data_IF_269527432137
#
_entry.id   IF_269527432137
#
_cell.length_a   1.000
_cell.length_b   1.000
_cell.length_c   1.000
_cell.angle_alpha   90.00
_cell.angle_beta   90.00
_cell.angle_gamma   90.00
#
_symmetry.space_group_name_H-M   'P 1'
#
loop_
_entity.id
_entity.type
_entity.pdbx_description
1 polymer ?
#
# COMPACT_ATOMS: atom_id res chain seq x y z
N UNK A 1 -8.67 10.06 21.86
CA UNK A 1 -7.76 9.91 20.91
C UNK A 1 -8.06 9.32 19.43
N UNK A 2 -7.12 10.63 18.89
CA UNK A 2 -7.02 10.61 17.23
C UNK A 2 -5.93 9.79 17.09
N UNK A 3 -6.25 8.39 16.02
CA UNK A 3 -5.47 7.55 15.31
C UNK A 3 -4.85 8.31 14.09
N UNK A 4 -3.82 8.60 13.93
CA UNK A 4 -2.77 9.22 12.60
C UNK A 4 -3.06 8.26 11.81
N UNK A 5 -3.85 8.75 10.88
CA UNK A 5 -4.38 7.51 9.48
C UNK A 5 -3.18 8.66 8.12
N UNK A 6 -2.85 7.60 7.37
CA UNK A 6 -1.19 8.37 6.32
C UNK A 6 -0.57 7.53 6.09
N UNK A 7 0.46 8.13 5.00
CA UNK A 7 0.88 7.39 4.26
C UNK A 7 2.17 7.12 4.80
N UNK A 8 2.96 5.77 4.95
CA UNK A 8 4.06 5.24 5.57
C UNK A 8 4.96 5.23 4.68
N UNK A 9 5.07 4.62 3.32
CA UNK A 9 6.11 4.83 2.33
C UNK A 9 5.58 5.00 1.43
N UNK A 10 6.56 5.58 0.58
CA UNK A 10 5.99 5.84 -0.86
C UNK A 10 7.54 5.97 -2.03
N UNK A 11 7.23 5.71 -3.01
CA UNK A 11 8.23 5.47 -3.71
C UNK A 11 7.82 5.80 -5.61
N UNK A 12 8.34 5.57 -6.73
CA UNK A 12 7.59 5.15 -7.95
C UNK A 12 7.14 4.11 -7.82
N UNK A 13 7.36 3.15 -7.36
CA UNK A 13 7.29 1.85 -7.65
C UNK A 13 6.34 1.07 -6.66
N UNK A 14 6.30 1.74 -5.26
CA UNK A 14 5.23 0.94 -4.31
C UNK A 14 4.70 2.50 -2.97
N UNK A 15 4.14 2.43 -2.97
CA UNK A 15 2.70 3.65 -1.93
C UNK A 15 2.41 2.48 -0.58
N UNK A 16 2.50 2.68 0.55
CA UNK A 16 2.07 1.75 1.45
C UNK A 16 1.38 2.62 2.73
N UNK A 17 0.09 2.64 2.57
CA UNK A 17 -0.77 3.15 3.25
C UNK A 17 -1.62 2.83 4.61
N UNK A 18 -1.58 3.52 5.67
CA UNK A 18 -2.05 3.13 6.77
C UNK A 18 -3.60 3.65 6.72
N UNK A 19 -4.48 2.43 7.06
CA UNK A 19 -6.01 2.94 7.52
C UNK A 19 -6.23 2.68 8.59
N UNK A 20 -7.67 2.78 9.22
CA UNK A 20 -8.43 2.66 9.92
C UNK A 20 -8.57 0.79 10.40
N UNK A 21 -8.49 0.55 9.17
CA UNK A 21 -8.97 -1.26 9.22
C UNK A 21 -7.41 -2.17 8.97
N UNK A 22 -6.36 -1.09 8.96
CA UNK A 22 -5.14 -1.88 8.61
C UNK A 22 -4.23 -1.14 7.45
N UNK A 23 -3.04 -1.83 6.96
CA UNK A 23 -2.41 -1.21 5.75
C UNK A 23 -2.65 -1.85 4.70
N UNK A 24 -2.63 -0.93 3.72
CA UNK A 24 -2.96 -1.17 2.03
C UNK A 24 -1.18 -1.03 1.52
N UNK A 25 -0.55 -1.94 0.70
CA UNK A 25 0.37 -1.53 0.08
C UNK A 25 -0.54 -1.41 -1.93
N UNK A 26 -0.34 -0.52 -2.65
CA UNK A 26 -0.13 -0.35 -3.88
C UNK A 26 1.25 -0.53 -4.70
N UNK A 27 1.42 -1.06 -5.61
CA UNK A 27 2.26 -1.29 -6.21
C UNK A 27 2.06 -1.01 -7.99
N UNK A 28 3.47 -0.49 -8.54
CA UNK A 28 2.63 0.36 -9.57
C UNK A 28 4.06 0.57 -10.30
N UNK A 29 4.36 1.45 -11.64
CA UNK A 29 5.27 2.25 -12.30
C UNK A 29 5.10 3.80 -12.20
N UNK A 30 6.14 4.95 -11.44
CA UNK A 30 5.56 6.12 -11.77
C UNK A 30 4.26 6.27 -10.87
N UNK A 31 4.81 5.83 -9.59
CA UNK A 31 4.15 6.23 -8.68
C UNK A 31 4.13 7.60 -7.83
N UNK A 32 3.12 8.60 -8.05
CA UNK A 32 3.75 9.58 -7.60
C UNK A 32 2.66 10.43 -6.41
N UNK A 33 2.53 10.54 -5.59
CA UNK A 33 1.70 11.16 -4.50
C UNK A 33 0.86 12.89 -5.04
N UNK A 34 0.04 12.74 -5.09
CA UNK A 34 0.00 14.30 -5.83
C UNK A 34 -1.47 15.16 -4.50
N UNK A 35 -1.86 14.43 -3.72
CA UNK A 35 -2.52 14.94 -2.54
C UNK A 35 -2.43 14.56 -1.10
N UNK A 36 -1.86 15.03 -0.44
CA UNK A 36 -1.66 14.44 1.25
C UNK A 36 -1.81 15.05 2.27
N UNK A 37 -3.35 15.20 2.56
CA UNK A 37 -3.47 15.77 3.67
C UNK A 37 -4.39 14.84 5.07
N UNK A 38 -3.41 14.78 6.06
CA UNK A 38 -3.52 14.57 7.45
C UNK A 38 -4.41 15.27 7.94
N UNK A 39 -4.94 16.17 8.01
CA UNK A 39 -6.42 17.04 8.92
C UNK A 39 -7.12 16.09 8.10
N UNK A 40 -7.25 15.69 6.83
CA UNK A 40 -8.66 15.09 6.43
C UNK A 40 -8.65 13.92 6.34
N UNK A 41 -7.30 13.31 6.16
CA UNK A 41 -6.93 11.75 5.93
C UNK A 41 -6.98 11.40 4.53
N UNK A 42 -6.59 12.18 3.16
CA UNK A 42 -7.09 12.31 2.12
C UNK A 42 -5.30 11.59 1.50
N UNK A 43 -5.52 10.96 0.64
CA UNK A 43 -4.65 10.82 0.16
C UNK A 43 -4.86 10.63 -1.30
N UNK A 44 -4.24 11.24 -2.34
CA UNK A 44 -4.40 11.02 -3.84
C UNK A 44 -2.97 10.93 -4.59
N UNK A 45 -2.92 9.69 -5.42
CA UNK A 45 -1.37 9.10 -6.18
C UNK A 45 -2.01 8.93 -7.61
N UNK A 46 -0.90 8.92 -8.68
CA UNK A 46 -1.36 8.72 -9.82
C UNK A 46 -0.13 7.74 -10.58
N UNK A 47 -0.27 7.30 -11.31
CA UNK A 47 0.60 6.21 -11.87
C UNK A 47 0.01 5.22 -12.10
N UNK A 48 0.91 4.09 -13.12
CA UNK A 48 0.35 2.81 -13.48
C UNK A 48 0.10 1.94 -12.39
N UNK A 49 -1.09 1.41 -12.04
CA UNK A 49 -1.13 0.53 -10.96
C UNK A 49 -1.53 -1.36 -10.81
N UNK A 50 -0.10 -1.82 -10.61
CA UNK A 50 -0.48 -2.92 -11.39
C UNK A 50 -0.65 -3.95 -9.85
N UNK A 51 -0.78 -3.46 -9.03
CA UNK A 51 -1.73 -4.35 -7.79
C UNK A 51 -2.08 -3.54 -6.55
N UNK A 52 -3.13 -4.18 -5.94
CA UNK A 52 -3.48 -3.52 -4.73
C UNK A 52 -3.23 -4.58 -3.56
N UNK A 53 -2.77 -4.56 -2.61
CA UNK A 53 -2.68 -5.65 -1.54
C UNK A 53 -3.03 -5.38 0.16
N UNK A 54 -4.14 -5.56 0.74
CA UNK A 54 -4.06 -5.70 1.83
C UNK A 54 -3.03 -6.50 3.05
N UNK A 55 -2.39 -5.66 3.51
CA UNK A 55 -1.50 -6.12 4.70
C UNK A 55 -2.39 -6.24 5.95
N UNK A 56 -2.91 -7.11 5.79
CA UNK A 56 -3.51 -7.82 7.35
C UNK A 56 -2.37 -8.42 8.31
N UNK A 57 -2.39 -7.87 9.37
CA UNK A 57 -1.65 -8.32 10.63
C UNK A 57 -1.77 -9.77 10.81
N UNK A 58 -2.84 -10.53 10.14
CA UNK A 58 -3.20 -12.07 10.03
C UNK A 58 -3.49 -13.14 8.97
N UNK A 59 -2.25 -13.11 8.05
CA UNK A 59 -2.70 -14.38 7.76
C UNK A 59 -1.14 -14.45 7.54
N UNK A 60 -0.05 -15.03 8.16
CA UNK A 60 0.72 -16.02 8.76
C UNK A 60 1.06 -17.04 6.34
N UNK A 61 2.10 -16.51 6.06
CA UNK A 61 2.56 -17.32 4.76
C UNK A 61 1.99 -18.23 4.20
N UNK A 62 1.53 -18.26 3.28
CA UNK A 62 1.14 -19.58 2.36
C UNK A 62 1.02 -19.08 0.87
N UNK A 63 2.01 -18.19 0.16
CA UNK A 63 2.58 -18.01 -0.86
C UNK A 63 3.61 -19.25 -1.05
N UNK A 64 3.27 -20.35 -1.21
CA UNK A 64 4.24 -21.32 -1.71
C UNK A 64 4.66 -21.08 -3.54
N UNK A 65 5.85 -20.21 -2.99
CA UNK A 65 6.25 -20.07 -4.40
C UNK A 65 7.48 -20.93 -4.94
N UNK A 66 7.10 -22.22 -5.53
CA UNK A 66 8.21 -23.08 -5.91
C UNK A 66 7.23 -22.96 -7.66
N UNK A 67 7.57 -22.42 -8.39
CA UNK A 67 7.54 -22.48 -9.83
C UNK A 67 8.62 -23.77 -10.22
N UNK A 68 7.76 -24.74 -10.64
CA UNK A 68 8.77 -25.65 -11.97
C UNK A 68 10.53 -25.87 -11.84
N UNK A 69 10.80 -26.96 -11.44
CA UNK A 69 12.00 -27.44 -12.43
C UNK A 69 11.59 -29.13 -12.35
N UNK A 70 11.91 -29.94 -13.33
CA UNK A 70 12.19 -31.03 -13.74
C UNK A 70 11.47 -32.06 -13.78
#
# INVERSE_FOLDING_TARGET
MIVEHGVLSFDEEEIVLETGTGRISVEGEGLRITVLSLETGVVSAVGKINGILWLNESRERRAGFFGRKG
#
